data_IF_629301197266
#
_entry.id   IF_629301197266
#
_cell.length_a   1.000
_cell.length_b   1.000
_cell.length_c   1.000
_cell.angle_alpha   90.00
_cell.angle_beta   90.00
_cell.angle_gamma   90.00
#
_symmetry.space_group_name_H-M   'P 1'
#
loop_
_entity.id
_entity.type
_entity.pdbx_description
1 polymer ?
#
# COMPACT_ATOMS: atom_id res chain seq x y z
N UNK A 1 -43.04 70.22 -29.09
CA UNK A 1 -43.34 69.58 -30.67
C UNK A 1 -43.50 68.29 -30.74
N UNK A 2 -44.62 67.76 -30.82
CA UNK A 2 -45.15 66.59 -31.45
C UNK A 2 -44.57 65.09 -30.96
N UNK A 3 -45.41 64.52 -30.15
CA UNK A 3 -45.34 62.73 -29.92
C UNK A 3 -45.06 61.78 -31.13
N UNK A 4 -44.88 60.79 -30.67
CA UNK A 4 -45.31 59.82 -31.55
C UNK A 4 -44.42 57.99 -31.04
N UNK A 5 -44.94 57.30 -30.09
CA UNK A 5 -45.97 56.29 -30.39
C UNK A 5 -45.62 55.18 -31.35
N UNK A 6 -44.82 54.10 -30.56
CA UNK A 6 -45.84 52.51 -30.34
C UNK A 6 -44.86 51.83 -29.50
N UNK A 7 -45.11 51.09 -28.45
CA UNK A 7 -46.05 49.81 -28.09
C UNK A 7 -45.70 48.48 -29.05
N UNK A 8 -45.33 47.48 -28.20
CA UNK A 8 -45.81 46.87 -26.85
C UNK A 8 -45.22 45.50 -26.80
N UNK A 9 -45.14 44.88 -26.08
CA UNK A 9 -45.24 43.14 -26.12
C UNK A 9 -44.18 42.98 -24.92
N UNK A 10 -44.80 42.54 -23.58
CA UNK A 10 -44.75 41.38 -23.00
C UNK A 10 -43.57 40.67 -22.03
N UNK A 11 -43.38 40.26 -20.83
CA UNK A 11 -42.74 40.13 -19.99
C UNK A 11 -42.77 38.29 -19.79
N UNK A 12 -41.81 37.52 -20.21
CA UNK A 12 -41.62 36.77 -19.17
C UNK A 12 -40.55 35.60 -18.98
N UNK A 13 -40.68 35.27 -17.58
CA UNK A 13 -39.54 34.87 -16.63
C UNK A 13 -38.07 33.97 -17.38
N UNK A 14 -37.25 33.88 -16.61
CA UNK A 14 -35.68 33.40 -16.95
C UNK A 14 -35.85 31.97 -17.11
N UNK A 15 -36.12 31.27 -18.58
CA UNK A 15 -36.57 29.69 -18.37
C UNK A 15 -35.05 29.07 -18.31
N UNK A 16 -34.75 27.61 -17.89
CA UNK A 16 -34.22 26.51 -17.57
C UNK A 16 -32.87 26.27 -18.72
N UNK A 17 -32.15 25.67 -19.00
CA UNK A 17 -31.30 25.27 -19.71
C UNK A 17 -31.91 24.15 -20.30
N UNK A 18 -31.64 23.77 -22.10
CA UNK A 18 -31.65 23.23 -22.80
C UNK A 18 -31.45 21.95 -22.72
N UNK A 19 -32.37 20.72 -23.48
CA UNK A 19 -32.00 19.49 -23.66
C UNK A 19 -30.80 18.75 -24.51
N UNK A 20 -30.39 18.16 -24.14
CA UNK A 20 -29.60 17.09 -25.01
C UNK A 20 -30.22 15.96 -26.38
N UNK A 21 -29.48 16.15 -27.01
CA UNK A 21 -30.20 14.86 -28.35
C UNK A 21 -30.30 13.71 -27.99
N UNK A 22 -31.51 13.15 -28.94
CA UNK A 22 -31.06 11.55 -28.24
C UNK A 22 -29.79 10.62 -28.99
N UNK A 23 -29.65 10.11 -28.23
CA UNK A 23 -28.14 8.57 -28.84
C UNK A 23 -28.94 8.06 -29.71
N UNK A 24 -28.36 7.78 -30.86
CA UNK A 24 -28.87 6.77 -31.80
C UNK A 24 -28.71 5.05 -31.33
N UNK A 25 -29.23 4.58 -31.98
CA UNK A 25 -29.60 2.92 -31.15
C UNK A 25 -28.18 1.84 -32.36
N UNK A 26 -26.98 1.89 -31.56
CA UNK A 26 -26.24 0.64 -31.64
C UNK A 26 -25.44 0.51 -31.03
N UNK A 27 -25.12 -0.30 -29.52
CA UNK A 27 -24.73 -0.43 -28.71
C UNK A 27 -25.28 -0.49 -27.15
N UNK A 28 -26.52 -0.33 -27.25
CA UNK A 28 -27.50 -0.36 -26.09
C UNK A 28 -27.54 -2.46 -25.86
N UNK A 29 -26.44 -2.89 -24.84
CA UNK A 29 -26.53 -3.48 -24.02
C UNK A 29 -26.31 -3.00 -22.74
N UNK A 30 -27.69 -2.53 -22.03
CA UNK A 30 -27.41 -1.69 -21.09
C UNK A 30 -28.25 -2.57 -20.01
N UNK A 31 -28.00 -3.18 -19.00
CA UNK A 31 -28.30 -4.25 -17.92
C UNK A 31 -29.51 -3.63 -17.04
N UNK A 32 -30.50 -3.81 -17.65
CA UNK A 32 -31.85 -3.35 -17.28
C UNK A 32 -31.69 -4.76 -15.58
N UNK A 33 -31.48 -3.49 -14.32
CA UNK A 33 -32.51 -3.99 -13.12
C UNK A 33 -33.51 -3.63 -13.12
N UNK A 34 -34.24 -4.76 -13.24
CA UNK A 34 -35.85 -4.32 -12.97
C UNK A 34 -36.39 -5.37 -12.27
N UNK A 35 -36.35 -5.11 -11.16
CA UNK A 35 -37.72 -5.42 -9.96
C UNK A 35 -37.78 -6.84 -9.46
N UNK A 36 -37.51 -6.65 -7.99
CA UNK A 36 -38.46 -7.90 -7.64
C UNK A 36 -37.91 -9.34 -7.51
N UNK A 37 -36.89 -9.54 -6.00
CA UNK A 37 -36.59 -11.05 -5.70
C UNK A 37 -35.61 -10.97 -4.39
N UNK A 38 -35.74 -11.36 -3.33
CA UNK A 38 -34.58 -11.50 -2.18
C UNK A 38 -33.56 -12.04 -2.95
N UNK A 39 -32.57 -11.24 -2.63
CA UNK A 39 -30.92 -11.50 -3.11
C UNK A 39 -29.84 -10.63 -2.46
N UNK A 40 -29.77 -11.01 -0.64
CA UNK A 40 -28.37 -10.68 -0.25
C UNK A 40 -27.79 -11.14 -1.31
N UNK A 41 -26.85 -9.91 -1.67
CA UNK A 41 -25.65 -9.87 -2.14
C UNK A 41 -24.46 -10.32 -1.02
N UNK A 42 -24.28 -11.92 -1.64
CA UNK A 42 -22.93 -11.97 -0.58
C UNK A 42 -22.18 -11.74 -1.45
N UNK A 43 -21.60 -10.65 -0.33
CA UNK A 43 -20.04 -10.14 -1.09
C UNK A 43 -19.03 -11.44 -0.33
N UNK A 44 -19.00 -12.40 -1.62
CA UNK A 44 -17.82 -12.66 -1.33
C UNK A 44 -16.84 -11.94 -1.48
N UNK A 45 -16.23 -11.56 -0.51
CA UNK A 45 -15.12 -11.06 0.22
C UNK A 45 -13.93 -12.67 -0.22
N UNK A 46 -13.29 -12.64 -1.50
CA UNK A 46 -12.79 -13.84 -1.90
C UNK A 46 -11.50 -13.17 -0.61
N UNK A 47 -11.11 -13.13 0.02
CA UNK A 47 -10.00 -13.54 1.07
C UNK A 47 -9.01 -13.99 0.60
N UNK A 48 -8.21 -14.10 -0.69
CA UNK A 48 -7.19 -14.57 -0.85
C UNK A 48 -6.11 -13.73 -0.12
N UNK A 49 -6.07 -15.35 1.72
CA UNK A 49 -4.79 -15.66 2.08
C UNK A 49 -4.54 -16.83 1.31
N UNK A 50 -4.92 -17.08 0.08
CA UNK A 50 -4.60 -18.06 -0.70
C UNK A 50 -3.01 -17.91 -1.35
N UNK A 51 -2.01 -18.98 -0.70
CA UNK A 51 -0.67 -19.43 -0.87
C UNK A 51 0.29 -18.40 -2.11
N UNK A 52 1.37 -18.03 -1.20
CA UNK A 52 2.74 -17.90 -1.41
C UNK A 52 2.98 -17.35 -2.82
N UNK A 53 1.96 -16.44 -3.54
CA UNK A 53 2.88 -15.53 -4.63
C UNK A 53 3.46 -14.30 -3.68
N UNK A 54 5.10 -14.49 -4.38
CA UNK A 54 5.89 -12.84 -3.71
C UNK A 54 5.04 -11.82 -3.87
N UNK A 55 4.23 -10.70 -2.64
CA UNK A 55 3.46 -9.88 -2.70
C UNK A 55 4.54 -9.01 -3.09
N UNK A 56 4.27 -8.15 -4.38
CA UNK A 56 5.02 -7.03 -5.01
C UNK A 56 4.95 -5.72 -4.61
N UNK A 57 4.19 -5.42 -3.86
CA UNK A 57 2.95 -4.56 -3.40
C UNK A 57 3.70 -3.58 -2.13
N UNK A 58 3.59 -2.45 -2.19
CA UNK A 58 3.48 -1.38 -0.73
C UNK A 58 2.37 -2.11 0.28
N UNK A 59 3.01 -2.17 1.32
CA UNK A 59 1.36 -2.13 2.28
C UNK A 59 0.14 -1.55 2.07
N UNK A 60 -0.21 -0.10 1.45
CA UNK A 60 -1.72 -0.09 1.09
C UNK A 60 -1.96 -0.60 -0.08
N UNK A 61 -1.05 -1.09 -1.02
CA UNK A 61 -1.26 -1.54 -1.98
C UNK A 61 -1.44 -2.99 -1.87
N UNK A 62 -1.18 -3.69 -1.06
CA UNK A 62 -1.33 -5.08 -0.18
C UNK A 62 -2.81 -5.09 -0.16
N UNK A 63 -3.20 -3.71 0.40
CA UNK A 63 -4.48 -3.79 1.13
C UNK A 63 -5.56 -3.67 -0.53
N UNK A 64 -5.29 -2.99 -1.03
CA UNK A 64 -6.12 -2.40 -2.39
C UNK A 64 -5.80 -3.70 -3.51
N UNK A 65 -6.70 -4.69 -3.08
CA UNK A 65 -7.61 -5.32 -4.22
C UNK A 65 -7.36 -4.83 -5.33
N UNK A 66 -6.52 -5.44 -6.55
CA UNK A 66 -6.33 -4.90 -7.65
C UNK A 66 -6.73 -3.25 -8.40
N UNK A 67 -6.01 -2.43 -8.22
CA UNK A 67 -5.56 -1.07 -8.42
C UNK A 67 -4.74 -1.23 -9.70
N UNK A 68 -4.68 -1.17 -10.87
CA UNK A 68 -3.53 -1.62 -11.69
C UNK A 68 -2.65 0.08 -11.50
N UNK A 69 -2.06 0.40 -10.44
CA UNK A 69 -1.19 1.65 -10.38
C UNK A 69 -0.12 1.30 -10.93
N UNK A 70 0.13 0.77 -12.23
CA UNK A 70 1.35 0.44 -12.71
C UNK A 70 2.34 1.33 -12.81
N UNK A 71 3.39 1.20 -11.53
CA UNK A 71 4.46 2.05 -11.65
C UNK A 71 5.19 0.89 -12.69
N UNK A 72 6.17 1.78 -14.07
CA UNK A 72 6.73 0.53 -14.75
C UNK A 72 7.69 0.24 -14.17
N UNK A 73 8.05 -1.06 -14.12
CA UNK A 73 9.50 -1.35 -13.80
C UNK A 73 9.46 -2.19 -12.07
N UNK A 74 8.79 -2.45 -11.66
CA UNK A 74 8.33 -3.16 -10.49
C UNK A 74 9.22 -4.56 -10.24
N UNK A 75 10.40 -4.27 -9.69
CA UNK A 75 11.11 -5.73 -9.37
C UNK A 75 11.03 -6.33 -7.74
N UNK A 76 10.61 -7.75 -7.91
CA UNK A 76 10.58 -8.19 -6.91
C UNK A 76 11.30 -9.47 -7.08
N UNK A 77 12.38 -9.40 -6.18
CA UNK A 77 13.31 -10.34 -6.10
C UNK A 77 13.48 -10.25 -4.87
N UNK A 78 12.73 -10.09 -4.18
CA UNK A 78 13.18 -10.18 -2.44
C UNK A 78 13.55 -11.55 -1.65
N UNK A 79 14.61 -11.74 -1.23
CA UNK A 79 15.10 -12.97 -0.05
C UNK A 79 15.42 -12.21 1.09
N UNK A 80 14.65 -13.93 2.06
CA UNK A 80 14.78 -13.97 3.26
C UNK A 80 15.60 -13.38 4.41
N UNK A 81 15.26 -13.06 5.48
CA UNK A 81 16.39 -12.93 6.54
C UNK A 81 17.55 -13.89 6.55
N UNK A 82 17.09 -14.80 6.31
CA UNK A 82 18.08 -16.02 6.42
C UNK A 82 19.04 -15.90 5.11
N UNK A 83 18.68 -15.54 4.29
CA UNK A 83 19.95 -15.22 3.25
C UNK A 83 20.80 -14.43 3.35
N UNK A 84 20.06 -12.90 3.76
CA UNK A 84 20.79 -12.21 4.34
C UNK A 84 21.77 -12.45 5.36
N UNK A 85 21.67 -13.67 6.43
CA UNK A 85 22.44 -13.59 7.49
C UNK A 85 23.36 -14.66 6.91
N UNK A 86 23.27 -15.56 5.68
CA UNK A 86 24.14 -16.36 5.11
C UNK A 86 24.80 -16.06 4.05
N UNK A 87 25.08 -14.59 3.42
CA UNK A 87 25.54 -14.15 2.68
C UNK A 87 25.86 -12.03 2.69
N UNK A 88 26.79 -12.40 4.12
CA UNK A 88 26.91 -10.94 4.26
C UNK A 88 28.12 -10.22 3.21
N UNK A 89 28.73 -11.13 2.52
CA UNK A 89 29.36 -10.02 1.59
C UNK A 89 28.50 -9.69 0.69
N UNK A 90 27.02 -10.05 0.31
CA UNK A 90 26.15 -9.56 -0.45
C UNK A 90 25.14 -8.15 -0.26
N UNK A 91 25.95 -7.70 1.38
CA UNK A 91 25.13 -6.72 1.52
C UNK A 91 25.69 -5.56 0.86
N UNK A 92 24.85 -4.51 0.93
CA UNK A 92 25.06 -3.16 -0.10
C UNK A 92 26.04 -1.95 0.99
N UNK A 93 26.96 -1.84 0.28
CA UNK A 93 28.07 -0.57 0.95
C UNK A 93 27.40 0.08 1.96
N UNK A 94 26.49 0.75 2.02
CA UNK A 94 25.49 1.47 3.13
C UNK A 94 25.26 0.64 4.07
N UNK A 95 25.31 -0.85 4.13
CA UNK A 95 24.95 -1.25 5.78
C UNK A 95 26.26 -1.83 5.68
N UNK A 96 26.81 -2.02 7.40
CA UNK A 96 27.74 -2.85 7.64
C UNK A 96 26.79 -4.17 8.38
N UNK A 97 27.37 -5.24 8.36
CA UNK A 97 26.90 -6.37 9.24
C UNK A 97 27.14 -5.94 10.90
N UNK A 98 28.56 -5.22 11.26
CA UNK A 98 28.53 -4.62 12.50
C UNK A 98 27.81 -3.39 12.97
N UNK A 99 27.22 -2.67 11.58
CA UNK A 99 26.55 -1.24 12.44
C UNK A 99 25.43 -2.22 13.35
N UNK A 100 25.53 -1.28 14.05
CA UNK A 100 24.27 -1.33 15.40
C UNK A 100 23.03 -1.02 14.83
N UNK A 101 21.87 -1.35 15.04
CA UNK A 101 20.51 -1.50 14.60
C UNK A 101 20.25 0.02 14.51
N UNK A 102 20.30 0.50 15.61
CA UNK A 102 20.35 2.16 16.14
C UNK A 102 20.78 3.54 15.10
N UNK A 103 21.57 2.67 14.23
CA UNK A 103 22.35 3.45 13.39
C UNK A 103 21.87 3.63 11.62
N UNK A 104 20.78 2.74 11.56
CA UNK A 104 19.89 2.53 10.41
C UNK A 104 18.08 2.89 10.75
N UNK A 105 18.01 2.47 11.80
CA UNK A 105 16.35 2.60 12.54
C UNK A 105 16.49 3.13 13.40
N UNK A 106 15.67 4.06 13.95
CA UNK A 106 15.10 4.77 15.21
C UNK A 106 14.77 4.11 15.99
N UNK A 107 15.75 3.59 16.77
CA UNK A 107 15.29 2.54 18.19
C UNK A 107 15.95 3.51 19.39
N UNK A 108 14.89 3.07 20.02
CA UNK A 108 15.05 2.75 21.63
C UNK A 108 15.17 1.70 22.75
N UNK A 109 15.83 1.28 23.41
CA UNK A 109 15.58 0.29 24.17
C UNK A 109 16.82 -0.87 23.53
N UNK A 110 16.26 -2.18 24.23
CA UNK A 110 17.22 -3.15 24.04
C UNK A 110 17.70 -3.79 22.22
N UNK A 111 17.38 -3.28 21.60
CA UNK A 111 17.19 -3.66 19.97
C UNK A 111 18.40 -2.83 19.38
N UNK A 112 18.96 -1.32 20.17
CA UNK A 112 19.49 -0.25 19.82
C UNK A 112 21.04 -0.83 20.05
N UNK A 113 21.64 -1.61 20.51
CA UNK A 113 22.82 -2.08 20.81
C UNK A 113 23.12 -2.93 20.05
N UNK A 114 22.08 -3.65 19.48
CA UNK A 114 22.22 -5.13 18.83
C UNK A 114 23.00 -4.63 17.35
N UNK A 115 24.15 -5.62 16.86
CA UNK A 115 24.28 -5.15 15.41
C UNK A 115 23.30 -5.81 14.54
N UNK A 116 23.32 -5.15 13.37
CA UNK A 116 22.89 -5.56 12.35
C UNK A 116 22.68 -7.01 12.09
N UNK A 117 24.11 -7.70 11.81
CA UNK A 117 24.16 -8.91 11.69
C UNK A 117 22.85 -9.82 13.25
N UNK A 118 23.55 -9.42 13.48
CA UNK A 118 22.50 -10.22 15.57
C UNK A 118 21.38 -9.98 15.31
N UNK A 119 20.79 -9.13 15.04
CA UNK A 119 18.88 -8.78 14.63
C UNK A 119 18.59 -9.51 13.67
N UNK A 120 19.66 -10.40 12.46
CA UNK A 120 19.01 -11.02 11.70
C UNK A 120 18.54 -12.65 12.36
N UNK A 121 18.76 -13.07 13.64
CA UNK A 121 18.41 -13.70 14.56
C UNK A 121 17.49 -13.50 15.60
N UNK A 122 16.16 -14.27 15.86
CA UNK A 122 15.29 -14.39 16.51
C UNK A 122 15.76 -13.45 17.96
N UNK A 123 15.14 -12.13 18.86
CA UNK A 123 15.38 -11.57 19.36
C UNK A 123 14.58 -11.70 20.47
N UNK A 124 14.82 -12.15 21.76
CA UNK A 124 13.91 -12.30 22.95
C UNK A 124 13.06 -10.52 23.10
N UNK A 125 13.42 -9.60 22.61
CA UNK A 125 13.05 -7.99 23.12
C UNK A 125 12.12 -7.97 21.73
N UNK A 126 12.36 -8.78 20.67
CA UNK A 126 11.10 -8.65 19.80
C UNK A 126 10.77 -9.91 19.33
N UNK A 127 9.06 -9.80 19.62
CA UNK A 127 8.41 -11.63 20.00
C UNK A 127 8.03 -11.46 18.89
N UNK A 128 7.92 -10.85 17.75
CA UNK A 128 7.17 -10.68 16.18
C UNK A 128 8.62 -11.31 15.22
N UNK A 129 9.77 -11.24 15.49
CA UNK A 129 11.00 -10.60 14.77
C UNK A 129 10.79 -9.91 14.11
N UNK A 130 9.75 -8.13 14.10
CA UNK A 130 9.50 -7.79 13.03
C UNK A 130 10.97 -6.81 12.86
N UNK A 131 11.92 -6.99 13.64
CA UNK A 131 13.01 -5.87 13.35
C UNK A 131 13.72 -6.95 12.32
N UNK A 132 14.24 -7.80 12.37
CA UNK A 132 14.78 -9.13 11.42
C UNK A 132 13.69 -8.75 10.13
N UNK A 133 12.66 -8.73 9.73
CA UNK A 133 12.26 -8.90 8.43
C UNK A 133 12.37 -7.33 8.34
N UNK A 134 12.23 -6.41 8.88
CA UNK A 134 12.49 -5.01 8.56
C UNK A 134 13.86 -4.73 8.22
N UNK A 135 14.97 -5.23 8.92
CA UNK A 135 15.99 -5.25 7.99
C UNK A 135 16.35 -6.16 7.36
N UNK A 136 15.60 -7.16 6.90
CA UNK A 136 15.60 -7.79 5.75
C UNK A 136 15.48 -7.56 4.08
N UNK A 137 13.60 -6.35 4.73
CA UNK A 137 13.40 -6.03 3.66
C UNK A 137 14.37 -4.24 3.13
N UNK A 138 14.66 -3.78 4.22
CA UNK A 138 15.68 -2.29 3.70
C UNK A 138 16.90 -3.24 2.68
N UNK A 139 17.38 -4.05 3.05
CA UNK A 139 18.72 -4.73 2.35
C UNK A 139 17.80 -4.86 1.17
N UNK A 140 16.98 -5.55 0.84
CA UNK A 140 15.98 -6.30 -0.22
C UNK A 140 15.82 -4.49 -1.08
N UNK A 141 15.84 -3.80 -0.64
CA UNK A 141 15.41 -2.41 -1.48
C UNK A 141 16.66 -1.72 -1.67
N UNK A 142 17.67 -1.48 -0.50
CA UNK A 142 18.94 -1.34 -1.20
C UNK A 142 19.81 -2.27 -2.27
N UNK A 143 19.94 -3.27 -2.35
CA UNK A 143 20.45 -4.28 -3.10
C UNK A 143 19.37 -3.99 -4.60
N UNK A 144 18.59 -3.00 -4.60
CA UNK A 144 17.68 -3.46 -5.81
C UNK A 144 16.71 -4.66 -6.41
N UNK A 145 16.73 -5.48 -5.60
CA UNK A 145 15.73 -6.71 -5.24
C UNK A 145 14.54 -6.31 -5.30
N UNK A 146 13.90 -5.47 -4.77
CA UNK A 146 12.56 -4.90 -4.54
C UNK A 146 12.25 -3.51 -5.05
N UNK A 147 11.71 -2.90 -5.52
CA UNK A 147 11.60 -1.22 -6.03
C UNK A 147 10.09 -1.09 -5.94
N UNK A 148 9.13 -1.61 -5.44
CA UNK A 148 7.70 -1.43 -4.49
C UNK A 148 8.04 -0.62 -3.31
N UNK A 149 8.50 -0.28 -2.40
CA UNK A 149 9.31 0.47 -1.51
C UNK A 149 10.16 1.04 -1.54
N UNK A 150 10.92 2.10 -1.33
CA UNK A 150 11.75 2.88 -1.10
C UNK A 150 12.60 2.64 0.02
N UNK A 151 13.52 3.11 0.31
CA UNK A 151 14.34 3.41 1.69
C UNK A 151 13.43 3.90 3.23
N UNK A 152 13.13 5.03 2.56
CA UNK A 152 12.59 6.30 3.50
C UNK A 152 11.04 5.18 3.82
N UNK A 153 10.59 5.30 3.11
CA UNK A 153 8.84 3.81 3.34
C UNK A 153 9.40 2.75 4.63
N UNK A 154 10.25 2.75 4.04
CA UNK A 154 10.86 1.25 5.47
C UNK A 154 11.15 1.91 6.48
N UNK A 155 12.11 2.34 6.83
CA UNK A 155 12.00 3.25 7.99
C UNK A 155 11.00 3.88 8.78
N UNK A 156 10.30 4.56 7.83
CA UNK A 156 9.00 5.12 8.61
C UNK A 156 7.88 3.98 9.11
N UNK A 157 7.75 2.65 8.41
CA UNK A 157 7.06 1.53 8.55
C UNK A 157 7.66 1.18 10.17
N UNK A 158 9.28 1.16 10.40
CA UNK A 158 9.47 0.75 11.58
C UNK A 158 9.45 2.13 12.34
N UNK A 159 10.24 3.06 12.24
CA UNK A 159 9.61 4.06 13.33
C UNK A 159 7.90 4.36 13.95
N UNK A 160 7.03 4.09 13.26
CA UNK A 160 5.91 3.63 13.35
C UNK A 160 5.73 2.48 14.16
N UNK A 161 6.22 1.77 13.52
CA UNK A 161 6.24 0.08 15.09
C UNK A 161 6.48 0.28 16.38
N UNK A 162 7.88 0.85 16.30
CA UNK A 162 8.90 1.07 16.91
C UNK A 162 8.21 1.90 18.08
N UNK A 163 7.54 2.81 17.82
CA UNK A 163 6.99 3.71 18.58
C UNK A 163 5.28 3.49 18.98
N UNK A 164 4.62 2.89 18.29
CA UNK A 164 3.38 2.47 19.00
C UNK A 164 3.01 0.79 19.18
N UNK A 165 3.76 0.29 18.95
CA UNK A 165 4.15 -1.32 18.72
C UNK A 165 2.55 -2.19 17.83
N UNK A 166 2.37 -0.77 16.95
CA UNK A 166 1.30 -1.36 15.36
C UNK A 166 1.78 -0.30 14.14
N UNK A 167 1.70 -0.75 13.55
CA UNK A 167 2.08 -0.12 11.99
C UNK A 167 0.35 0.10 11.09
N UNK A 168 0.10 1.11 10.69
CA UNK A 168 -1.06 1.35 10.10
C UNK A 168 -0.74 2.03 8.53
N UNK A 169 -1.32 1.10 7.41
CA UNK A 169 -0.58 1.70 6.68
C UNK A 169 -1.82 2.71 5.80
N UNK A 170 -1.40 3.50 4.69
CA UNK A 170 -2.03 4.64 4.39
C UNK A 170 -3.41 3.95 3.46
N UNK A 171 -4.02 4.53 4.30
CA UNK A 171 -5.73 4.04 3.86
C UNK A 171 -6.36 3.13 4.42
N UNK A 172 -5.72 2.40 5.43
CA UNK A 172 -6.05 1.14 6.38
C UNK A 172 -7.07 2.15 7.23
N UNK A 173 -8.33 1.15 7.37
CA UNK A 173 -9.32 1.32 8.52
C UNK A 173 -8.78 0.79 9.37
N UNK A 174 -7.92 -0.20 9.97
CA UNK A 174 -7.00 -0.86 10.84
C UNK A 174 -5.75 -0.46 10.83
N UNK A 175 -5.03 -0.65 12.20
CA UNK A 175 -3.81 -0.78 12.52
C UNK A 175 -3.22 -2.23 12.07
N UNK A 176 -2.43 -2.83 11.95
CA UNK A 176 -1.53 -4.05 11.98
C UNK A 176 -0.81 -4.25 13.04
N UNK A 177 -0.79 -5.73 13.58
CA UNK A 177 -0.05 -5.90 14.40
C UNK A 177 1.35 -6.20 14.06
N UNK A 178 2.30 -6.69 14.95
CA UNK A 178 3.56 -7.16 14.37
C UNK A 178 3.31 -8.32 14.09
N UNK A 179 2.61 -9.24 14.44
CA UNK A 179 2.73 -10.27 13.54
C UNK A 179 2.01 -10.23 11.71
N UNK A 180 0.58 -9.44 11.87
CA UNK A 180 0.18 -9.33 10.44
C UNK A 180 1.26 -8.03 9.67
N UNK A 181 2.14 -7.53 10.64
CA UNK A 181 3.29 -6.48 9.67
C UNK A 181 4.46 -7.57 9.17
N UNK A 182 4.28 -8.70 9.56
CA UNK A 182 5.34 -10.07 9.28
C UNK A 182 5.04 -10.87 8.69
N UNK A 183 4.02 -11.11 8.41
CA UNK A 183 3.28 -11.93 7.45
C UNK A 183 3.00 -10.86 6.59
N UNK A 184 2.76 -9.72 6.22
CA UNK A 184 3.46 -8.67 5.30
C UNK A 184 4.70 -9.18 4.15
N UNK A 185 5.58 -9.11 5.41
CA UNK A 185 6.79 -8.32 5.19
C UNK A 185 7.32 -9.93 4.53
N UNK A 186 6.87 -11.29 5.20
CA UNK A 186 7.76 -12.31 5.11
C UNK A 186 6.76 -12.53 3.48
N UNK A 187 5.47 -12.63 3.34
CA UNK A 187 5.00 -12.40 1.46
C UNK A 187 6.21 -11.51 0.27
N UNK A 188 6.44 -10.80 1.17
CA UNK A 188 7.49 -9.64 0.27
C UNK A 188 8.61 -10.33 0.10
N UNK A 189 8.85 -11.55 0.31
CA UNK A 189 10.84 -12.09 0.55
C UNK A 189 10.69 -13.93 0.41
N UNK A 190 11.30 -14.43 -0.18
CA UNK A 190 11.46 -16.08 -0.43
C UNK A 190 12.15 -16.15 -0.14
#
# INVERSE_FOLDING_TARGET
MVNQEHQDGNAVAPAAPAAIPPLSPAGASRRRLAGLGVSGVVMTVASNHAMAALVCKSPSGALSGDLNSQRPNVVCNGVSPGYWKNHPSAWPAQVKTSDKFSQHFYCSGPLSTISCMQILNKQKADKNNVAMHILATYLNVLSGRITFLTPQAVLDIWAQYNTYGTYTPAGAKKAWSGSQLVDYLSATMS
#
